data_IF_727189480834
#
_entry.id   IF_727189480834
#
_cell.length_a   1.000
_cell.length_b   1.000
_cell.length_c   1.000
_cell.angle_alpha   90.00
_cell.angle_beta   90.00
_cell.angle_gamma   90.00
#
_symmetry.space_group_name_H-M   'P 1'
#
loop_
_entity.id
_entity.type
_entity.pdbx_description
1 polymer ?
#
# COMPACT_ATOMS: atom_id res chain seq x y z
N UNK A 1 1.67 -47.58 32.86
CA UNK A 1 2.24 -46.54 32.62
C UNK A 1 2.86 -45.01 33.42
N UNK A 2 2.12 -44.69 34.51
CA UNK A 2 2.73 -43.99 35.22
C UNK A 2 3.64 -44.33 36.45
N UNK A 3 4.26 -45.78 36.64
CA UNK A 3 5.22 -45.93 37.22
C UNK A 3 6.56 -46.26 36.41
N UNK A 4 6.10 -46.78 34.95
CA UNK A 4 7.27 -46.80 33.91
C UNK A 4 8.40 -45.23 33.70
N UNK A 5 6.64 -43.65 33.79
CA UNK A 5 6.92 -42.77 33.41
C UNK A 5 7.98 -41.62 34.86
N UNK A 6 7.52 -42.70 35.86
CA UNK A 6 8.08 -42.07 37.43
C UNK A 6 9.78 -42.65 37.80
N UNK A 7 9.52 -43.94 37.02
CA UNK A 7 10.80 -44.46 37.16
C UNK A 7 11.80 -43.80 36.05
N UNK A 8 11.67 -43.95 34.91
CA UNK A 8 12.20 -43.13 33.88
C UNK A 8 12.53 -41.38 34.49
N UNK A 9 12.29 -40.63 35.18
CA UNK A 9 12.13 -39.48 35.46
C UNK A 9 13.03 -39.53 36.92
N UNK A 10 13.03 -40.80 38.01
CA UNK A 10 13.16 -40.64 38.72
C UNK A 10 15.05 -41.12 38.58
N UNK A 11 14.88 -41.69 38.00
CA UNK A 11 16.84 -42.31 36.88
C UNK A 11 17.01 -40.75 36.57
N UNK A 12 16.43 -39.91 35.75
CA UNK A 12 17.14 -38.60 35.40
C UNK A 12 17.23 -37.55 36.56
N UNK A 13 16.52 -37.35 37.41
CA UNK A 13 16.71 -36.72 38.69
C UNK A 13 17.70 -37.21 39.61
N UNK A 14 18.07 -38.38 39.83
CA UNK A 14 18.94 -38.94 40.75
C UNK A 14 19.89 -39.81 40.19
N UNK A 15 20.85 -39.68 39.35
CA UNK A 15 21.46 -40.51 38.54
C UNK A 15 22.54 -41.03 38.99
N UNK A 16 23.52 -42.05 38.30
CA UNK A 16 24.36 -42.86 39.23
C UNK A 16 24.26 -43.83 40.31
N UNK A 17 25.34 -44.19 40.98
CA UNK A 17 24.99 -45.50 42.38
C UNK A 17 24.71 -45.04 43.29
N UNK A 18 24.96 -43.63 44.05
CA UNK A 18 24.27 -43.05 45.03
C UNK A 18 23.09 -42.42 45.08
N UNK A 19 22.58 -42.29 43.59
CA UNK A 19 20.71 -42.34 43.63
C UNK A 19 20.09 -43.56 43.47
N UNK A 20 20.77 -44.65 43.64
CA UNK A 20 19.68 -45.72 43.92
C UNK A 20 19.41 -45.84 44.47
N UNK A 21 19.80 -45.80 46.20
CA UNK A 21 18.40 -45.87 47.48
C UNK A 21 17.25 -44.71 47.38
N UNK A 22 17.75 -43.76 46.98
CA UNK A 22 16.80 -43.05 46.72
C UNK A 22 15.34 -42.87 45.74
N UNK A 23 16.10 -43.72 44.43
CA UNK A 23 15.22 -44.07 43.62
C UNK A 23 14.22 -45.26 43.79
N UNK A 24 14.87 -46.37 44.57
CA UNK A 24 13.99 -47.40 45.26
C UNK A 24 13.12 -47.05 46.22
N UNK A 25 13.39 -46.02 46.97
CA UNK A 25 12.32 -45.66 47.53
C UNK A 25 11.39 -44.96 47.53
N UNK A 26 11.83 -44.10 46.17
CA UNK A 26 10.58 -43.20 45.37
C UNK A 26 9.49 -44.57 44.81
N UNK A 27 10.27 -45.60 44.14
CA UNK A 27 9.59 -45.93 43.45
C UNK A 27 8.78 -46.83 44.18
N UNK A 28 8.91 -47.13 45.67
CA UNK A 28 8.16 -47.79 46.51
C UNK A 28 7.12 -47.19 47.09
N UNK A 29 7.32 -45.96 47.35
CA UNK A 29 6.10 -44.62 47.65
C UNK A 29 5.04 -44.74 46.26
N UNK A 30 5.63 -44.51 45.34
CA UNK A 30 4.64 -44.53 44.03
C UNK A 30 3.98 -46.26 44.22
N UNK A 31 4.70 -46.86 44.25
CA UNK A 31 4.05 -48.65 44.33
C UNK A 31 2.47 -48.26 45.24
N UNK A 32 3.06 -47.84 47.15
CA UNK A 32 2.11 -47.52 47.50
C UNK A 32 0.80 -46.99 46.99
N UNK A 33 1.20 -45.71 46.46
CA UNK A 33 0.36 -44.92 46.42
C UNK A 33 -0.61 -45.36 45.17
N UNK A 34 0.16 -45.99 44.31
CA UNK A 34 -0.91 -46.57 43.23
C UNK A 34 -1.75 -47.76 43.79
N UNK A 35 -1.66 -48.53 45.10
CA UNK A 35 -2.28 -49.88 45.32
C UNK A 35 -4.07 -49.28 45.81
N UNK A 36 -3.50 -47.49 46.35
CA UNK A 36 -4.84 -47.12 46.97
C UNK A 36 -5.25 -46.72 45.61
N UNK A 37 -6.94 -46.53 45.28
CA UNK A 37 -7.90 -46.10 44.09
C UNK A 37 -7.47 -44.37 44.13
N UNK A 38 -6.63 -44.05 43.29
CA UNK A 38 -6.26 -42.36 43.75
C UNK A 38 -7.31 -41.99 43.02
N UNK A 39 -8.27 -41.24 44.19
CA UNK A 39 -9.26 -40.61 43.95
C UNK A 39 -9.46 -39.61 43.11
N UNK A 40 -9.99 -39.38 41.90
CA UNK A 40 -10.21 -38.65 40.63
C UNK A 40 -10.76 -37.49 41.01
N UNK A 41 -10.01 -36.77 41.39
CA UNK A 41 -10.75 -34.83 41.50
C UNK A 41 -10.86 -34.66 40.91
N UNK A 42 -12.78 -34.44 40.50
CA UNK A 42 -13.40 -33.89 38.79
C UNK A 42 -13.01 -32.76 38.85
N UNK A 43 -13.27 -32.60 37.48
CA UNK A 43 -12.96 -31.47 37.07
C UNK A 43 -14.05 -30.52 37.37
N UNK A 44 -13.91 -29.30 37.67
CA UNK A 44 -15.13 -28.33 38.10
C UNK A 44 -15.56 -27.87 36.29
N UNK A 45 -16.69 -28.83 36.02
CA UNK A 45 -17.30 -28.75 35.09
C UNK A 45 -17.33 -27.20 34.66
N UNK A 46 -18.36 -26.80 35.84
CA UNK A 46 -18.62 -24.58 35.54
C UNK A 46 -17.02 -24.06 35.29
N UNK A 47 -16.79 -24.22 36.19
CA UNK A 47 -14.92 -22.99 35.77
C UNK A 47 -14.46 -23.21 34.50
N UNK A 48 -14.64 -24.79 33.97
CA UNK A 48 -13.92 -24.92 32.68
C UNK A 48 -14.79 -24.54 31.28
N UNK A 49 -15.99 -24.48 31.88
CA UNK A 49 -17.03 -24.54 30.66
C UNK A 49 -17.10 -22.40 30.77
N UNK A 50 -16.81 -21.80 31.98
CA UNK A 50 -16.48 -20.45 32.27
C UNK A 50 -15.24 -20.37 30.77
N UNK A 51 -14.44 -20.67 31.75
CA UNK A 51 -13.17 -20.66 30.70
C UNK A 51 -12.96 -21.05 29.40
N UNK A 52 -13.42 -21.91 28.90
CA UNK A 52 -13.71 -22.28 27.22
C UNK A 52 -14.89 -21.15 26.77
N UNK A 53 -15.74 -20.79 27.46
CA UNK A 53 -16.45 -19.66 26.93
C UNK A 53 -15.93 -18.29 27.25
N UNK A 54 -14.54 -17.93 27.74
CA UNK A 54 -14.02 -16.98 27.13
C UNK A 54 -13.46 -17.10 26.56
N UNK A 55 -12.49 -18.31 26.35
CA UNK A 55 -11.18 -18.49 25.23
C UNK A 55 -11.75 -18.57 23.85
N UNK A 56 -13.37 -18.87 23.85
CA UNK A 56 -14.01 -18.71 22.47
C UNK A 56 -14.60 -17.84 21.75
N UNK A 57 -14.34 -16.27 22.89
CA UNK A 57 -14.81 -15.08 22.23
C UNK A 57 -13.68 -14.80 21.45
N UNK A 58 -12.63 -15.30 21.01
CA UNK A 58 -11.72 -14.93 19.87
C UNK A 58 -11.54 -16.08 19.02
N UNK A 59 -11.76 -15.89 17.57
CA UNK A 59 -11.73 -17.19 16.91
C UNK A 59 -10.44 -17.73 16.28
N UNK A 60 -10.19 -18.93 16.24
CA UNK A 60 -9.02 -19.80 16.06
C UNK A 60 -8.21 -18.77 15.22
N UNK A 61 -8.97 -18.55 13.91
CA UNK A 61 -8.40 -17.60 12.89
C UNK A 61 -7.53 -16.50 13.28
N UNK A 62 -8.52 -15.55 14.12
CA UNK A 62 -7.93 -14.72 14.49
C UNK A 62 -6.78 -14.35 15.67
N UNK A 63 -6.74 -15.57 16.34
CA UNK A 63 -5.82 -16.01 17.37
C UNK A 63 -4.28 -16.28 16.50
N UNK A 64 -4.56 -17.36 15.44
CA UNK A 64 -3.39 -17.57 14.73
C UNK A 64 -2.65 -16.45 14.08
N UNK A 65 -3.84 -15.19 13.94
CA UNK A 65 -3.22 -14.40 12.74
C UNK A 65 -2.13 -13.39 13.95
N UNK A 66 -2.80 -12.90 15.29
CA UNK A 66 -2.41 -12.51 15.91
C UNK A 66 -1.25 -12.86 16.37
N UNK A 67 -1.19 -14.21 16.89
CA UNK A 67 0.31 -14.66 16.97
C UNK A 67 1.44 -14.67 15.93
N UNK A 68 1.11 -14.71 14.61
CA UNK A 68 2.09 -14.45 13.81
C UNK A 68 2.43 -13.04 13.59
N UNK A 69 1.69 -12.22 13.99
CA UNK A 69 1.87 -10.51 13.63
C UNK A 69 2.69 -10.65 14.73
N UNK A 70 3.04 -10.90 15.80
CA UNK A 70 3.20 -11.21 16.86
C UNK A 70 4.92 -11.72 17.30
N UNK A 71 5.31 -12.81 16.12
CA UNK A 71 6.32 -13.39 15.98
C UNK A 71 7.51 -12.52 16.27
N UNK A 72 8.56 -12.78 16.20
CA UNK A 72 9.85 -12.09 16.79
C UNK A 72 10.51 -11.95 15.13
N UNK A 73 10.25 -12.98 14.07
CA UNK A 73 10.23 -12.88 12.74
C UNK A 73 9.45 -11.80 12.23
N UNK A 74 8.48 -11.69 12.49
CA UNK A 74 7.51 -10.75 11.75
C UNK A 74 7.67 -9.21 12.56
N UNK A 75 8.13 -8.88 13.79
CA UNK A 75 8.62 -7.77 13.93
C UNK A 75 10.07 -7.39 13.70
N UNK A 76 11.16 -8.19 13.19
CA UNK A 76 12.31 -7.90 13.01
C UNK A 76 12.40 -7.37 11.78
N UNK A 77 11.18 -7.43 10.55
CA UNK A 77 10.73 -7.01 9.19
C UNK A 77 10.82 -5.66 9.20
N UNK A 78 11.82 -4.85 8.60
CA UNK A 78 11.89 -3.19 8.35
C UNK A 78 10.44 -2.78 7.91
N UNK A 79 10.22 -1.41 8.38
CA UNK A 79 8.47 -1.14 7.36
C UNK A 79 8.95 -0.50 6.19
N UNK A 80 8.20 -0.44 5.47
CA UNK A 80 7.91 -0.26 4.33
C UNK A 80 7.92 1.61 4.28
N UNK A 81 8.44 2.48 4.05
CA UNK A 81 8.19 3.93 4.00
C UNK A 81 8.17 4.51 2.56
N UNK A 82 7.74 5.72 2.56
CA UNK A 82 7.35 6.26 1.13
C UNK A 82 8.83 6.90 1.17
N UNK A 83 9.58 8.02 1.62
CA UNK A 83 10.53 8.04 1.87
C UNK A 83 12.00 7.33 1.44
N UNK A 84 12.01 5.74 1.52
CA UNK A 84 12.34 4.81 1.57
C UNK A 84 12.57 4.64 -0.62
N UNK A 85 11.39 4.44 -0.95
CA UNK A 85 11.30 4.54 -2.07
C UNK A 85 10.63 5.39 -3.38
N UNK A 86 10.64 7.38 -2.86
CA UNK A 86 10.34 8.35 -3.67
C UNK A 86 11.51 8.57 -3.70
N UNK A 87 12.72 8.62 -3.40
CA UNK A 87 14.11 8.72 -3.70
C UNK A 87 14.49 10.62 -3.14
N UNK A 88 15.48 11.15 -2.72
CA UNK A 88 15.75 12.17 -2.67
C UNK A 88 15.18 13.46 -2.67
N UNK A 89 14.78 13.83 -3.73
CA UNK A 89 13.66 14.93 -4.16
C UNK A 89 12.27 14.70 -3.84
N UNK A 90 11.38 13.93 -3.23
CA UNK A 90 10.93 13.22 -3.09
C UNK A 90 9.61 14.28 -2.23
N UNK A 91 10.17 14.64 -1.28
CA UNK A 91 9.69 15.82 0.20
C UNK A 91 9.40 17.16 -0.50
N UNK A 92 10.05 17.80 -1.64
CA UNK A 92 9.95 18.66 -2.46
C UNK A 92 8.50 18.82 -3.30
N UNK A 93 8.04 17.29 -4.39
CA UNK A 93 7.18 17.62 -5.03
C UNK A 93 5.87 16.83 -4.43
N UNK A 94 6.03 16.20 -3.35
CA UNK A 94 4.49 15.20 -2.86
C UNK A 94 4.84 15.37 -1.71
N UNK A 95 3.38 15.15 -0.85
CA UNK A 95 2.76 15.15 0.43
C UNK A 95 1.61 14.28 0.63
N UNK A 96 1.68 13.94 2.08
CA UNK A 96 0.58 13.14 2.37
C UNK A 96 -1.32 13.89 2.83
N UNK A 97 -1.76 13.60 1.77
CA UNK A 97 -3.34 13.99 2.13
C UNK A 97 -3.88 14.64 3.74
N UNK A 98 -3.47 13.30 4.60
CA UNK A 98 -3.23 13.00 6.02
C UNK A 98 -2.14 14.14 6.72
N UNK A 99 -1.24 14.95 6.14
CA UNK A 99 -0.62 15.86 6.49
C UNK A 99 1.04 15.29 7.11
N UNK A 100 1.01 13.24 7.13
CA UNK A 100 1.54 13.08 7.54
C UNK A 100 3.35 13.03 6.96
N UNK A 101 4.13 13.04 8.17
CA UNK A 101 5.53 12.69 6.99
C UNK A 101 5.46 11.70 6.06
N UNK A 102 6.69 11.57 5.05
CA UNK A 102 6.96 10.56 3.98
C UNK A 102 7.43 9.27 4.81
N UNK A 103 8.21 9.83 6.09
CA UNK A 103 8.29 8.40 7.05
C UNK A 103 7.20 7.85 7.60
N UNK A 104 5.70 7.81 6.82
CA UNK A 104 4.59 6.89 6.84
C UNK A 104 4.84 5.56 5.97
N UNK A 105 4.23 4.98 6.17
CA UNK A 105 4.19 3.28 5.60
C UNK A 105 3.92 2.10 6.05
N UNK A 106 4.05 1.16 5.62
CA UNK A 106 2.85 -0.32 6.24
C UNK A 106 4.54 -1.09 7.01
N UNK A 107 4.00 -1.56 7.77
CA UNK A 107 4.60 -2.74 8.74
C UNK A 107 5.52 -3.81 7.21
N UNK A 108 6.61 -4.05 8.03
CA UNK A 108 7.26 -5.23 7.18
C UNK A 108 6.73 -6.27 6.36
N UNK A 109 5.73 -6.87 7.69
CA UNK A 109 5.20 -8.05 7.06
C UNK A 109 3.87 -7.40 6.52
N UNK A 110 3.58 -6.61 6.22
CA UNK A 110 2.87 -6.29 4.92
C UNK A 110 3.39 -5.97 3.86
N UNK A 111 4.85 -6.36 3.58
CA UNK A 111 5.47 -6.30 1.93
C UNK A 111 5.32 -7.24 1.47
N UNK A 112 5.39 -7.17 -0.02
CA UNK A 112 5.99 -8.74 -0.86
C UNK A 112 6.84 -9.36 0.05
N UNK A 113 7.81 -9.23 0.39
CA UNK A 113 8.90 -9.52 1.30
C UNK A 113 8.59 -10.51 2.09
N UNK A 114 7.70 -9.54 2.97
CA UNK A 114 6.81 -9.66 4.42
C UNK A 114 5.97 -10.93 4.29
N UNK A 115 5.26 -11.07 3.36
CA UNK A 115 4.20 -11.88 2.59
C UNK A 115 5.14 -13.60 2.39
N UNK A 116 6.19 -13.40 1.72
CA UNK A 116 6.18 -14.63 1.11
C UNK A 116 7.43 -15.39 2.04
N UNK A 117 8.56 -14.24 2.36
CA UNK A 117 9.60 -14.55 3.40
C UNK A 117 9.59 -15.30 4.97
N UNK A 118 8.34 -14.68 5.55
CA UNK A 118 7.68 -14.40 6.94
C UNK A 118 6.41 -15.57 6.85
N UNK A 119 5.32 -14.62 6.46
CA UNK A 119 3.95 -14.59 6.63
C UNK A 119 3.55 -15.77 6.19
N UNK A 120 3.81 -16.12 5.09
CA UNK A 120 3.70 -17.94 4.23
C UNK A 120 4.77 -19.13 4.62
N UNK A 121 5.29 -18.58 5.60
CA UNK A 121 5.93 -19.90 6.70
C UNK A 121 6.11 -20.17 7.71
N UNK A 122 5.45 -19.08 8.28
CA UNK A 122 4.90 -18.71 9.39
C UNK A 122 3.71 -19.32 9.50
N UNK A 123 2.91 -19.49 9.04
CA UNK A 123 1.52 -19.61 8.84
C UNK A 123 1.08 -21.02 9.27
N UNK A 124 1.79 -21.93 8.07
CA UNK A 124 1.42 -23.80 8.61
C UNK A 124 2.18 -23.90 10.27
N UNK A 125 2.91 -23.32 9.99
CA UNK A 125 3.48 -23.74 11.91
C UNK A 125 2.57 -23.17 12.73
N UNK A 126 2.62 -22.33 12.85
CA UNK A 126 1.41 -21.51 13.52
C UNK A 126 0.32 -21.94 13.89
N UNK A 127 -0.90 -22.53 12.95
CA UNK A 127 -1.85 -23.23 12.47
C UNK A 127 -1.42 -24.74 13.19
N UNK A 128 -0.55 -25.23 13.10
CA UNK A 128 -0.11 -26.89 13.44
C UNK A 128 -0.34 -26.58 14.62
N UNK A 129 -0.04 -25.63 15.52
CA UNK A 129 0.54 -25.53 16.96
C UNK A 129 -0.98 -25.51 17.42
N UNK A 130 -1.49 -24.26 16.95
CA UNK A 130 -2.81 -23.98 17.47
C UNK A 130 -4.22 -25.46 17.32
N UNK A 131 -4.01 -25.63 16.43
CA UNK A 131 -4.90 -26.97 16.09
C UNK A 131 -4.51 -28.30 17.01
N UNK A 132 -3.19 -28.16 17.04
CA UNK A 132 -2.88 -28.98 18.06
C UNK A 132 -3.57 -29.14 20.04
N UNK A 133 -3.36 -27.51 20.05
CA UNK A 133 -3.74 -27.38 21.61
C UNK A 133 -5.14 -26.74 21.41
N UNK A 134 -5.93 -27.30 20.44
CA UNK A 134 -7.36 -26.64 20.07
C UNK A 134 -7.97 -27.75 21.25
N UNK A 135 -7.62 -29.02 21.58
CA UNK A 135 -8.59 -29.72 22.60
C UNK A 135 -8.83 -29.05 23.33
N UNK A 136 -8.28 -28.29 23.95
CA UNK A 136 -8.60 -27.48 25.58
C UNK A 136 -9.86 -26.94 25.49
N UNK A 137 -10.10 -26.16 24.07
CA UNK A 137 -11.68 -26.04 23.80
C UNK A 137 -13.25 -26.35 23.77
N UNK A 138 -12.66 -27.96 23.72
CA UNK A 138 -13.75 -28.84 23.81
C UNK A 138 -14.18 -29.10 22.07
N UNK A 139 -15.31 -30.23 22.18
CA UNK A 139 -14.97 -31.55 20.66
C UNK A 139 -16.20 -30.45 20.10
N UNK A 140 -16.38 -29.47 20.13
CA UNK A 140 -17.23 -28.22 18.78
C UNK A 140 -16.26 -27.61 18.56
N UNK A 141 -15.24 -26.98 19.00
CA UNK A 141 -13.80 -26.06 18.24
C UNK A 141 -12.82 -26.60 18.80
N UNK A 142 -12.43 -27.82 18.67
CA UNK A 142 -11.40 -28.81 18.30
C UNK A 142 -11.31 -28.77 16.67
N UNK A 143 -9.87 -28.61 16.55
CA UNK A 143 -9.51 -28.75 15.42
C UNK A 143 -8.71 -30.11 14.78
N UNK A 144 -9.24 -31.21 14.76
CA UNK A 144 -8.68 -32.50 14.72
C UNK A 144 -8.30 -33.35 13.17
N UNK A 145 -9.38 -33.07 12.29
CA UNK A 145 -9.40 -33.51 10.86
C UNK A 145 -8.48 -32.38 9.96
N UNK A 146 -7.15 -32.81 8.83
CA UNK A 146 -6.90 -32.35 8.15
C UNK A 146 -7.41 -31.64 7.68
N UNK A 147 -8.67 -31.53 6.87
CA UNK A 147 -9.41 -30.34 6.34
C UNK A 147 -9.87 -29.66 7.36
N UNK A 148 -10.32 -29.21 8.30
CA UNK A 148 -10.59 -28.09 9.44
C UNK A 148 -9.40 -27.49 9.53
N UNK A 149 -7.89 -27.61 9.54
CA UNK A 149 -6.86 -27.13 9.71
C UNK A 149 -6.46 -26.72 8.24
N UNK A 150 -6.55 -27.07 7.11
CA UNK A 150 -6.60 -26.29 5.77
C UNK A 150 -7.34 -24.90 5.90
N UNK A 151 -9.20 -25.78 6.42
CA UNK A 151 -9.54 -24.25 6.55
C UNK A 151 -9.49 -23.23 7.28
N UNK A 152 -8.58 -23.49 8.45
CA UNK A 152 -7.88 -22.86 9.70
C UNK A 152 -7.37 -22.01 8.81
N UNK A 153 -5.96 -22.39 8.16
CA UNK A 153 -4.82 -21.69 7.08
C UNK A 153 -5.62 -21.19 6.28
N UNK A 154 -6.75 -21.18 5.20
CA UNK A 154 -7.20 -19.92 4.87
C UNK A 154 -8.24 -19.02 5.09
N UNK A 155 -8.42 -19.24 6.09
CA UNK A 155 -9.58 -18.53 7.23
C UNK A 155 -8.49 -17.49 7.67
N UNK A 156 -6.72 -17.71 8.05
CA UNK A 156 -5.78 -17.17 8.84
C UNK A 156 -5.29 -16.31 7.52
N UNK A 157 -4.58 -16.82 6.16
CA UNK A 157 -4.60 -16.37 4.89
C UNK A 157 -5.18 -14.92 4.60
N UNK A 158 -6.67 -15.62 4.46
CA UNK A 158 -8.18 -14.38 4.01
C UNK A 158 -7.78 -13.19 5.08
N UNK A 159 -7.61 -13.37 6.46
CA UNK A 159 -7.58 -11.86 7.56
C UNK A 159 -6.31 -11.42 7.07
N UNK A 160 -5.18 -11.90 7.14
CA UNK A 160 -3.91 -11.23 6.21
C UNK A 160 -4.34 -10.44 5.19
N UNK A 161 -4.66 -11.15 4.46
CA UNK A 161 -4.80 -10.41 2.98
C UNK A 161 -6.00 -9.82 2.70
N UNK A 162 -6.66 -9.41 3.69
CA UNK A 162 -7.89 -8.72 3.50
C UNK A 162 -6.78 -7.16 4.17
N UNK A 163 -6.11 -7.40 5.24
CA UNK A 163 -5.94 -6.27 6.07
C UNK A 163 -4.51 -5.82 5.09
N UNK A 164 -3.71 -6.34 4.77
CA UNK A 164 -2.90 -6.06 2.98
C UNK A 164 -3.54 -5.12 2.21
N UNK A 165 -4.57 -5.93 1.81
CA UNK A 165 -5.39 -4.57 1.02
C UNK A 165 -5.38 -3.51 1.59
N UNK A 166 -6.84 -3.37 2.75
CA UNK A 166 -6.33 -2.02 3.70
C UNK A 166 -5.50 -1.20 3.67
N UNK A 167 -4.25 -1.85 3.85
CA UNK A 167 -3.22 -0.79 4.00
C UNK A 167 -2.88 0.06 3.08
N UNK A 168 -2.41 -0.78 2.12
CA UNK A 168 -1.99 -0.50 0.48
C UNK A 168 -3.36 0.24 0.00
N UNK A 169 -3.73 0.72 0.08
CA UNK A 169 -5.36 1.27 -0.13
C UNK A 169 -4.90 2.78 0.49
N UNK A 170 -5.10 2.70 1.72
CA UNK A 170 -4.64 4.01 2.38
C UNK A 170 -3.78 4.73 2.64
N UNK A 171 -2.74 3.70 2.22
CA UNK A 171 -1.15 4.56 1.72
C UNK A 171 -1.33 4.68 0.04
N UNK A 172 -1.70 4.17 -0.95
CA UNK A 172 -1.59 4.85 -2.23
C UNK A 172 -2.70 6.21 -2.24
N UNK A 173 -4.25 5.92 -1.52
CA UNK A 173 -5.01 7.37 -1.65
C UNK A 173 -4.37 8.31 -0.89
N UNK A 174 -3.83 8.25 0.16
CA UNK A 174 -2.97 9.15 1.16
C UNK A 174 -2.00 9.53 0.19
N UNK A 175 -1.36 9.43 -1.04
CA UNK A 175 -0.54 9.96 -1.75
C UNK A 175 -0.89 11.35 -2.34
N UNK A 176 -0.19 12.37 -2.52
CA UNK A 176 -0.56 13.07 -3.06
C UNK A 176 0.96 14.14 -3.69
N UNK A 177 0.71 15.30 -5.24
CA UNK A 177 1.51 15.94 -5.36
C UNK A 177 1.27 17.40 -4.59
N UNK A 178 2.31 18.11 -4.03
CA UNK A 178 2.41 19.17 -3.78
C UNK A 178 1.73 20.62 -4.83
N UNK A 179 0.92 21.02 -4.52
CA UNK A 179 0.77 22.10 -5.29
C UNK A 179 1.68 23.59 -4.99
N UNK A 180 1.63 23.76 -6.40
CA UNK A 180 2.54 25.14 -6.30
C UNK A 180 2.16 26.05 -7.11
N UNK A 181 2.80 27.54 -6.12
CA UNK A 181 1.67 28.72 -6.16
C UNK A 181 2.37 30.13 -6.75
N UNK A 182 3.86 29.77 -7.68
CA UNK A 182 4.62 30.41 -8.65
C UNK A 182 4.82 29.84 -9.65
N UNK A 183 5.45 30.43 -10.79
CA UNK A 183 5.80 29.83 -11.89
C UNK A 183 7.55 29.55 -11.50
N UNK A 184 7.84 29.89 -10.35
CA UNK A 184 9.26 29.02 -10.39
C UNK A 184 9.42 28.05 -9.15
N UNK A 185 8.01 27.75 -8.76
CA UNK A 185 7.86 26.87 -8.19
C UNK A 185 7.61 25.84 -9.07
N UNK A 186 6.56 25.70 -9.97
CA UNK A 186 6.22 25.01 -11.17
C UNK A 186 7.45 24.69 -11.85
N UNK A 187 7.94 25.35 -12.02
CA UNK A 187 9.18 24.87 -13.32
C UNK A 187 10.14 23.76 -12.04
N UNK A 188 10.47 24.23 -10.80
CA UNK A 188 11.01 23.23 -10.06
C UNK A 188 10.39 21.94 -9.62
N UNK A 189 9.17 22.08 -9.69
CA UNK A 189 8.12 20.60 -9.14
C UNK A 189 8.05 19.87 -9.99
N UNK A 190 7.23 20.93 -11.34
CA UNK A 190 7.41 20.25 -12.57
C UNK A 190 8.16 19.38 -13.42
N UNK A 191 9.64 19.81 -13.41
CA UNK A 191 11.05 19.32 -13.66
C UNK A 191 11.65 18.12 -12.85
N UNK A 192 11.23 17.76 -11.47
CA UNK A 192 11.38 17.23 -10.45
C UNK A 192 10.38 15.86 -10.72
N UNK A 193 8.76 16.14 -10.77
CA UNK A 193 8.08 14.93 -10.98
C UNK A 193 8.12 14.20 -12.19
N UNK A 194 8.62 15.14 -13.74
CA UNK A 194 8.61 14.72 -14.83
C UNK A 194 10.21 14.03 -15.47
N UNK A 195 11.06 14.51 -14.46
CA UNK A 195 12.28 13.92 -14.78
C UNK A 195 12.50 12.49 -14.98
N UNK A 196 13.85 11.88 -14.89
CA UNK A 196 14.38 10.90 -15.28
C UNK A 196 13.88 9.81 -14.11
N UNK A 197 14.58 10.86 -12.93
CA UNK A 197 14.73 9.98 -11.54
C UNK A 197 13.19 10.58 -10.72
N UNK A 198 12.08 10.94 -11.31
CA UNK A 198 10.72 11.20 -10.89
C UNK A 198 10.21 10.31 -9.49
N UNK A 199 10.40 11.10 -8.48
CA UNK A 199 9.54 10.43 -7.39
C UNK A 199 7.88 10.18 -7.29
N UNK A 200 7.30 10.53 -8.29
CA UNK A 200 6.16 9.85 -8.85
C UNK A 200 6.56 8.51 -9.23
N UNK A 201 7.22 8.22 -10.43
CA UNK A 201 7.45 7.23 -10.96
C UNK A 201 8.02 6.00 -9.97
N UNK A 202 8.93 6.57 -9.23
CA UNK A 202 9.38 5.34 -8.21
C UNK A 202 8.43 4.11 -7.15
N UNK A 203 7.62 6.08 -6.37
CA UNK A 203 6.68 5.61 -5.83
C UNK A 203 5.82 4.87 -6.34
N UNK A 204 4.94 4.80 -7.79
CA UNK A 204 4.02 3.73 -8.15
C UNK A 204 4.59 2.82 -8.56
N UNK A 205 5.80 2.71 -9.35
CA UNK A 205 6.63 1.29 -9.26
C UNK A 205 6.87 0.44 -8.18
N UNK A 206 7.20 0.85 -7.17
CA UNK A 206 7.30 0.57 -5.96
C UNK A 206 6.05 0.06 -4.89
N UNK A 207 4.69 0.89 -5.25
CA UNK A 207 3.55 -0.16 -5.13
C UNK A 207 2.76 -1.18 -5.98
N UNK A 208 3.40 -1.05 -7.01
CA UNK A 208 2.86 -2.27 -8.09
C UNK A 208 3.90 -3.18 -7.33
N UNK A 209 5.32 -3.04 -7.55
CA UNK A 209 5.95 -4.41 -6.89
C UNK A 209 5.70 -4.80 -5.59
N UNK A 210 5.18 -4.36 -4.55
CA UNK A 210 4.70 -4.58 -3.26
C UNK A 210 2.86 -5.34 -3.64
N UNK A 211 2.65 -5.12 -4.54
CA UNK A 211 1.04 -5.48 -4.59
C UNK A 211 0.71 -6.88 -5.64
N UNK A 212 2.14 -7.19 -5.90
CA UNK A 212 2.13 -8.67 -6.96
C UNK A 212 2.22 -9.65 -6.23
N UNK A 213 1.58 -9.91 -5.30
CA UNK A 213 1.99 -11.19 -4.50
C UNK A 213 1.71 -12.62 -4.75
N UNK A 214 1.35 -12.50 -5.90
CA UNK A 214 1.18 -13.91 -6.66
C UNK A 214 2.21 -13.63 -7.62
N UNK A 215 3.01 -14.77 -7.46
CA UNK A 215 4.33 -15.41 -8.09
C UNK A 215 3.97 -16.37 -9.32
N UNK A 216 4.06 -15.89 -10.66
CA UNK A 216 3.36 -15.75 -11.85
C UNK A 216 4.52 -17.16 -11.97
N UNK A 217 4.41 -18.25 -11.69
CA UNK A 217 5.38 -19.63 -11.71
C UNK A 217 5.16 -20.22 -13.07
N UNK A 218 5.61 -20.85 -13.98
CA UNK A 218 5.63 -21.75 -14.90
C UNK A 218 4.04 -22.02 -15.01
N UNK A 219 4.35 -22.93 -14.35
CA UNK A 219 2.75 -23.90 -13.72
C UNK A 219 1.30 -22.76 -13.33
N UNK A 220 1.08 -21.82 -12.98
CA UNK A 220 0.20 -20.66 -13.26
C UNK A 220 0.43 -20.30 -14.86
N UNK A 221 1.30 -20.18 -15.31
CA UNK A 221 0.77 -20.00 -16.93
C UNK A 221 0.57 -21.25 -17.49
N UNK A 222 0.69 -22.28 -17.24
CA UNK A 222 0.57 -23.70 -18.06
C UNK A 222 -0.52 -23.87 -17.44
N UNK A 223 -1.43 -23.74 -16.22
CA UNK A 223 -2.66 -24.23 -15.47
C UNK A 223 -3.67 -22.79 -16.58
N UNK A 224 -3.33 -21.82 -16.58
CA UNK A 224 -4.42 -20.72 -17.76
C UNK A 224 -4.07 -21.33 -18.71
N UNK A 225 -3.05 -22.35 -19.56
CA UNK A 225 -3.01 -22.50 -20.77
C UNK A 225 -3.60 -23.99 -20.87
N UNK A 226 -3.58 -25.01 -19.55
CA UNK A 226 -4.05 -26.16 -19.30
C UNK A 226 -5.64 -26.21 -19.62
N UNK A 227 -6.27 -24.92 -19.31
CA UNK A 227 -7.63 -24.61 -19.45
C UNK A 227 -8.10 -24.93 -20.51
N UNK A 228 -7.14 -25.30 -21.62
CA UNK A 228 -7.00 -25.52 -23.26
C UNK A 228 -6.94 -26.80 -23.50
N UNK A 229 -5.90 -27.88 -23.04
CA UNK A 229 -5.65 -28.44 -23.33
C UNK A 229 -5.55 -29.96 -22.61
N UNK A 230 -5.58 -30.72 -23.03
CA UNK A 230 -6.22 -31.97 -22.24
C UNK A 230 -5.74 -33.79 -21.63
N UNK A 231 -4.19 -33.60 -21.63
CA UNK A 231 -3.87 -34.14 -21.25
C UNK A 231 -2.53 -34.24 -19.95
N UNK A 232 -2.68 -35.15 -19.17
CA UNK A 232 -2.48 -35.59 -17.50
C UNK A 232 -0.82 -35.29 -17.74
N UNK A 233 -0.25 -36.13 -18.88
CA UNK A 233 1.35 -35.81 -18.83
C UNK A 233 1.92 -34.65 -18.76
N UNK A 234 1.69 -33.61 -19.87
CA UNK A 234 1.92 -31.60 -19.76
C UNK A 234 1.93 -31.44 -18.33
N UNK A 235 0.49 -31.80 -17.49
CA UNK A 235 0.60 -31.91 -15.71
C UNK A 235 1.46 -32.56 -15.00
N UNK A 236 2.62 -33.53 -15.22
CA UNK A 236 2.84 -34.23 -14.20
C UNK A 236 4.51 -33.44 -14.75
N UNK A 237 5.22 -32.85 -16.03
CA UNK A 237 6.05 -32.14 -16.60
C UNK A 237 6.07 -30.99 -16.03
N UNK A 238 5.06 -30.27 -16.13
CA UNK A 238 4.86 -28.97 -15.21
C UNK A 238 5.56 -29.00 -13.84
N UNK A 239 4.61 -30.06 -13.11
CA UNK A 239 4.61 -30.26 -11.65
C UNK A 239 6.40 -30.48 -11.35
N UNK A 240 7.20 -30.86 -12.35
CA UNK A 240 8.78 -31.38 -12.18
C UNK A 240 9.59 -30.64 -12.34
N UNK A 241 8.94 -29.35 -13.17
CA UNK A 241 9.50 -28.11 -13.16
C UNK A 241 9.50 -26.59 -12.23
N UNK A 242 8.91 -27.21 -11.05
CA UNK A 242 8.59 -26.46 -10.02
C UNK A 242 9.64 -26.21 -8.92
N UNK A 243 10.05 -25.16 -8.36
CA UNK A 243 11.12 -25.28 -7.06
C UNK A 243 10.26 -25.41 -6.39
N UNK A 244 11.15 -25.57 -5.50
CA UNK A 244 11.92 -26.14 -3.95
C UNK A 244 10.54 -25.26 -3.05
N UNK A 245 10.51 -23.97 -3.25
CA UNK A 245 9.92 -22.96 -3.03
C UNK A 245 8.15 -23.68 -3.44
N UNK A 246 7.92 -23.05 -4.79
CA UNK A 246 6.83 -23.84 -5.24
C UNK A 246 5.85 -24.27 -4.80
N UNK A 247 6.41 -25.63 -4.85
CA UNK A 247 5.93 -26.85 -4.03
C UNK A 247 5.51 -26.85 -2.69
N UNK A 248 6.40 -26.20 -1.64
CA UNK A 248 5.77 -26.25 -0.68
C UNK A 248 5.20 -25.43 -0.73
N UNK A 249 4.52 -24.32 -0.97
CA UNK A 249 3.76 -22.96 -0.90
C UNK A 249 2.36 -23.54 -1.46
N UNK A 250 2.44 -24.27 -2.86
CA UNK A 250 1.30 -25.38 -3.19
C UNK A 250 0.77 -26.50 -1.96
N UNK A 251 1.97 -27.24 -1.35
CA UNK A 251 1.37 -28.21 -0.36
C UNK A 251 0.76 -27.50 1.36
N UNK A 252 1.63 -26.04 1.26
CA UNK A 252 1.15 -26.06 2.51
C UNK A 252 -0.40 -25.10 2.12
N UNK A 253 -0.63 -24.86 1.72
CA UNK A 253 -2.45 -24.27 0.89
C UNK A 253 -3.18 -25.26 0.75
N UNK A 254 -2.92 -26.89 0.96
CA UNK A 254 -3.19 -27.92 0.88
C UNK A 254 -4.59 -28.23 0.30
N UNK A 255 -4.04 -29.62 -0.88
CA UNK A 255 -4.79 -30.22 -0.89
C UNK A 255 -6.22 -30.47 -2.65
N UNK A 256 -6.19 -29.30 -3.39
CA UNK A 256 -6.96 -29.07 -3.95
C UNK A 256 -6.79 -29.79 -5.08
N UNK A 257 -6.20 -30.59 -5.38
CA UNK A 257 -5.48 -31.26 -6.86
C UNK A 257 -6.61 -32.41 -6.79
N UNK A 258 -7.75 -32.12 -7.17
CA UNK A 258 -9.03 -32.82 -8.12
C UNK A 258 -8.24 -32.54 -9.61
N UNK A 259 -8.13 -33.75 -10.40
CA UNK A 259 -8.04 -33.30 -11.92
C UNK A 259 -9.12 -31.82 -11.81
N UNK A 260 -8.73 -31.08 -12.85
CA UNK A 260 -9.43 -30.20 -13.42
C UNK A 260 -9.65 -28.77 -12.86
N UNK A 261 -10.05 -28.73 -11.12
CA UNK A 261 -9.80 -27.82 -10.60
C UNK A 261 -8.68 -26.50 -10.80
N UNK A 262 -8.84 -25.45 -11.22
CA UNK A 262 -8.09 -24.62 -11.38
C UNK A 262 -7.40 -23.67 -9.56
N UNK A 263 -5.88 -24.26 -9.53
CA UNK A 263 -5.43 -23.87 -8.04
C UNK A 263 -5.36 -22.03 -7.77
N UNK A 264 -5.79 -21.88 -7.71
CA UNK A 264 -6.55 -20.08 -7.67
C UNK A 264 -5.82 -19.60 -6.12
N UNK A 265 -4.16 -19.40 -6.42
CA UNK A 265 -3.27 -18.88 -5.23
C UNK A 265 -4.62 -17.56 -4.73
N UNK A 266 -4.63 -17.86 -3.60
CA UNK A 266 -5.35 -16.86 -2.42
C UNK A 266 -4.75 -15.81 -2.34
N UNK A 267 -3.91 -15.35 -2.92
CA UNK A 267 -3.10 -13.71 -2.92
C UNK A 267 -3.32 -13.64 -4.43
N UNK A 268 -3.87 -13.83 -5.11
CA UNK A 268 -4.45 -13.43 -6.44
C UNK A 268 -5.60 -12.40 -6.20
N UNK A 269 -6.08 -12.48 -4.87
CA UNK A 269 -6.99 -11.53 -4.69
C UNK A 269 -6.74 -10.26 -4.24
N UNK A 270 -5.18 -10.06 -3.77
CA UNK A 270 -4.26 -8.64 -3.96
C UNK A 270 -3.98 -8.53 -5.28
N UNK A 271 -3.80 -9.10 -5.87
CA UNK A 271 -3.18 -9.01 -7.59
C UNK A 271 -4.26 -8.43 -8.26
N UNK A 272 -5.44 -8.75 -8.17
CA UNK A 272 -7.19 -8.80 -8.36
C UNK A 272 -7.10 -7.31 -8.41
N UNK A 273 -7.19 -7.09 -7.17
CA UNK A 273 -7.65 -5.37 -6.23
C UNK A 273 -6.34 -4.46 -7.10
N UNK A 274 -5.36 -4.59 -7.09
CA UNK A 274 -4.78 -3.74 -7.58
C UNK A 274 -4.26 -3.84 -9.44
N UNK A 275 -4.87 -4.55 -9.90
CA UNK A 275 -4.91 -4.99 -11.55
C UNK A 275 -4.72 -3.52 -12.40
N UNK A 276 -5.66 -2.32 -11.99
CA UNK A 276 -5.22 -1.11 -12.08
C UNK A 276 -4.04 -0.62 -12.07
N UNK A 277 -3.35 -0.86 -10.68
CA UNK A 277 -2.28 -0.21 -10.99
C UNK A 277 -1.04 -0.84 -11.37
N UNK A 278 -1.54 -2.23 -11.59
CA UNK A 278 -0.12 -2.95 -12.96
C UNK A 278 -0.31 -2.32 -14.02
N UNK A 279 -1.81 -2.00 -14.41
CA UNK A 279 -1.87 -1.20 -15.71
C UNK A 279 -1.51 -0.11 -15.95
N UNK A 280 -1.18 0.65 -14.70
CA UNK A 280 -1.19 2.17 -14.88
C UNK A 280 0.29 2.25 -15.10
N UNK A 281 1.05 1.45 -14.24
CA UNK A 281 2.91 1.30 -14.36
C UNK A 281 3.27 1.01 -15.36
N UNK A 282 2.54 -0.25 -15.52
CA UNK A 282 2.75 -0.92 -17.06
C UNK A 282 4.05 -1.73 -16.78
N UNK A 283 5.00 -2.30 -18.03
CA UNK A 283 6.24 -2.77 -18.26
C UNK A 283 7.00 -2.09 -18.94
N UNK A 284 8.22 -2.19 -19.36
CA UNK A 284 9.44 -1.56 -20.02
C UNK A 284 9.26 -1.88 -21.45
N UNK A 285 8.33 -2.80 -21.53
CA UNK A 285 8.08 -3.40 -23.06
C UNK A 285 6.78 -2.78 -23.91
N UNK A 286 5.58 -2.55 -22.61
CA UNK A 286 4.05 -2.18 -22.70
C UNK A 286 4.32 -1.12 -21.61
N UNK A 287 4.64 0.53 -21.73
CA UNK A 287 4.38 1.15 -20.47
C UNK A 287 2.68 1.30 -20.43
N UNK A 288 2.45 2.00 -19.56
CA UNK A 288 0.94 2.09 -18.83
C UNK A 288 1.00 3.42 -18.93
N UNK A 289 -0.17 3.97 -18.54
CA UNK A 289 -0.66 5.42 -18.31
C UNK A 289 -0.20 6.45 -17.76
N UNK A 290 0.78 5.69 -16.93
CA UNK A 290 1.52 6.85 -16.12
C UNK A 290 2.79 7.37 -16.86
N UNK A 291 3.16 6.61 -18.17
CA UNK A 291 4.27 7.66 -19.01
C UNK A 291 3.42 8.71 -19.34
N UNK A 292 2.03 8.67 -19.89
CA UNK A 292 0.98 9.72 -20.34
C UNK A 292 0.49 10.69 -19.38
N UNK A 293 0.74 10.28 -17.70
CA UNK A 293 0.80 11.23 -17.32
C UNK A 293 2.27 12.05 -17.15
N UNK A 294 3.42 11.53 -17.09
CA UNK A 294 4.70 12.17 -16.71
C UNK A 294 4.68 12.71 -17.75
N UNK A 295 4.46 12.44 -19.30
CA UNK A 295 4.49 13.00 -20.39
C UNK A 295 3.40 14.42 -20.60
N UNK A 296 2.44 14.39 -20.21
CA UNK A 296 1.75 15.61 -19.99
C UNK A 296 2.20 16.72 -18.47
N UNK A 297 2.73 16.38 -17.69
CA UNK A 297 3.56 17.26 -16.66
C UNK A 297 4.89 17.58 -17.71
N UNK A 298 5.91 16.84 -17.89
CA UNK A 298 6.44 17.06 -18.97
C UNK A 298 5.97 18.47 -20.26
N UNK A 299 4.87 18.43 -20.62
CA UNK A 299 4.80 19.51 -21.68
C UNK A 299 4.29 20.43 -20.50
N UNK A 300 3.69 20.30 -19.65
CA UNK A 300 3.68 21.92 -18.80
C UNK A 300 4.78 22.26 -18.09
N UNK A 301 5.97 21.49 -17.85
CA UNK A 301 6.90 22.07 -17.83
C UNK A 301 7.62 23.39 -19.23
N UNK A 302 7.29 22.24 -19.79
CA UNK A 302 7.93 23.03 -21.57
C UNK A 302 7.27 24.04 -21.63
N UNK A 303 5.80 24.21 -21.27
CA UNK A 303 5.44 25.84 -21.60
C UNK A 303 5.88 26.52 -20.97
N UNK A 304 5.89 26.22 -19.07
CA UNK A 304 6.49 27.51 -18.26
C UNK A 304 8.20 27.57 -18.49
N UNK A 305 8.43 27.10 -19.34
CA UNK A 305 10.30 27.30 -19.66
C UNK A 305 10.09 28.07 -20.97
N UNK A 306 9.22 27.75 -21.54
CA UNK A 306 9.12 28.84 -22.75
C UNK A 306 8.36 30.18 -22.52
N UNK A 307 7.35 29.92 -21.38
CA UNK A 307 7.24 31.14 -20.73
C UNK A 307 7.91 32.28 -20.25
N UNK A 308 9.23 31.48 -19.59
CA UNK A 308 10.63 31.85 -18.49
C UNK A 308 11.33 32.41 -19.29
N UNK A 309 11.56 31.82 -20.46
CA UNK A 309 12.99 32.12 -21.52
C UNK A 309 12.23 33.29 -22.59
N UNK A 310 11.18 33.29 -22.44
CA UNK A 310 10.69 34.72 -23.77
C UNK A 310 11.43 35.97 -23.31
N UNK A 311 11.88 37.02 -24.16
CA UNK A 311 12.01 38.11 -23.98
C UNK A 311 11.48 39.13 -23.67
N UNK A 312 9.78 38.85 -23.91
CA UNK A 312 8.82 39.15 -23.01
C UNK A 312 7.80 38.19 -22.48
N UNK A 313 8.61 37.77 -21.65
CA UNK A 313 7.57 36.81 -20.49
C UNK A 313 6.29 37.45 -20.41
N UNK A 314 5.56 39.05 -19.83
CA UNK A 314 4.63 39.39 -19.80
C UNK A 314 3.66 39.29 -20.46
N UNK A 315 3.93 39.49 -21.88
CA UNK A 315 2.93 39.38 -23.48
C UNK A 315 2.86 37.56 -23.81
N UNK A 316 3.62 36.56 -23.17
CA UNK A 316 3.86 35.08 -23.65
C UNK A 316 2.89 34.87 -22.26
N UNK A 317 2.83 35.05 -21.22
CA UNK A 317 1.82 34.53 -19.79
C UNK A 317 0.87 35.09 -20.58
N UNK A 318 0.17 36.24 -21.18
CA UNK A 318 -0.59 36.77 -21.19
C UNK A 318 -1.42 35.86 -22.14
N UNK A 319 -0.72 35.43 -23.53
CA UNK A 319 -1.04 34.72 -24.29
C UNK A 319 -1.49 33.14 -24.01
N UNK A 320 -0.49 32.75 -23.15
CA UNK A 320 -1.25 31.13 -22.46
C UNK A 320 -2.53 31.44 -21.63
N UNK A 321 -2.87 33.06 -21.08
CA UNK A 321 -3.93 33.07 -20.18
C UNK A 321 -5.04 33.38 -21.35
N UNK A 322 -4.78 33.59 -22.70
CA UNK A 322 -6.26 34.31 -23.47
C UNK A 322 -6.03 32.87 -24.05
N UNK A 323 -5.35 31.60 -24.34
CA UNK A 323 -5.78 30.28 -24.92
C UNK A 323 -7.22 30.17 -24.98
N UNK A 324 -8.02 29.61 -25.65
CA UNK A 324 -9.30 29.77 -25.43
C UNK A 324 -9.43 28.28 -24.47
N UNK A 325 -10.14 28.61 -23.59
CA UNK A 325 -10.59 27.59 -22.46
C UNK A 325 -10.66 26.01 -22.82
N UNK A 326 -10.50 25.50 -23.97
CA UNK A 326 -10.99 24.20 -24.90
C UNK A 326 -9.27 23.81 -24.57
N UNK A 327 -8.24 24.47 -25.00
CA UNK A 327 -6.70 24.05 -25.40
C UNK A 327 -5.93 24.18 -24.64
N UNK A 328 -6.53 25.29 -23.56
CA UNK A 328 -5.14 25.38 -22.38
C UNK A 328 -4.93 24.15 -21.71
N UNK A 329 -3.38 23.98 -20.97
CA UNK A 329 -3.04 22.47 -20.88
C UNK A 329 -3.74 22.19 -19.44
N UNK A 330 -4.21 22.92 -18.73
CA UNK A 330 -5.35 22.76 -17.41
C UNK A 330 -6.36 22.07 -17.90
N UNK A 331 -7.14 22.35 -19.05
CA UNK A 331 -8.35 21.70 -19.29
C UNK A 331 -7.93 20.21 -20.52
N UNK A 332 -6.48 20.56 -20.66
CA UNK A 332 -5.89 18.99 -21.38
C UNK A 332 -5.44 18.00 -20.20
N UNK A 333 -4.87 18.26 -19.45
CA UNK A 333 -4.72 17.83 -17.89
C UNK A 333 -6.12 17.23 -17.01
N UNK A 334 -7.13 18.21 -17.00
CA UNK A 334 -8.36 17.76 -16.09
C UNK A 334 -9.14 16.44 -17.41
N UNK A 335 -9.27 16.55 -18.65
CA UNK A 335 -9.26 15.81 -19.45
C UNK A 335 -9.09 14.28 -19.55
N UNK A 336 -7.41 14.23 -19.08
CA UNK A 336 -6.36 13.46 -18.74
C UNK A 336 -6.99 12.36 -17.30
N UNK A 337 -7.59 13.21 -16.86
CA UNK A 337 -7.68 13.23 -14.95
C UNK A 337 -8.96 11.77 -15.14
N UNK A 338 -9.91 12.53 -16.00
CA UNK A 338 -11.03 11.70 -16.01
C UNK A 338 -10.87 10.46 -16.51
N UNK A 339 -9.66 9.88 -17.22
CA UNK A 339 -9.47 8.97 -17.89
C UNK A 339 -8.40 7.85 -17.33
N UNK A 340 -8.08 8.79 -16.20
CA UNK A 340 -6.74 8.22 -14.96
C UNK A 340 -7.73 7.53 -13.75
N UNK A 341 -7.17 6.66 -13.52
CA UNK A 341 -7.69 5.71 -11.92
C UNK A 341 -7.94 6.53 -10.79
N UNK A 342 -9.10 6.43 -9.75
CA UNK A 342 -9.67 7.34 -9.04
C UNK A 342 -8.15 7.97 -8.01
N UNK A 343 -7.26 7.57 -7.84
CA UNK A 343 -6.23 7.73 -6.92
C UNK A 343 -5.42 9.07 -7.64
N UNK A 344 -5.08 9.10 -8.98
CA UNK A 344 -4.27 9.89 -9.80
C UNK A 344 -5.01 10.84 -9.81
N UNK A 345 -6.37 10.42 -10.46
CA UNK A 345 -7.37 12.00 -10.66
C UNK A 345 -7.21 13.32 -10.20
N UNK A 346 -7.24 12.94 -8.85
CA UNK A 346 -6.55 14.42 -7.42
C UNK A 346 -5.17 14.96 -7.55
N UNK A 347 -4.03 14.23 -8.02
CA UNK A 347 -3.06 14.45 -8.47
C UNK A 347 -2.81 15.56 -9.47
N UNK A 348 -3.57 15.03 -10.64
CA UNK A 348 -3.21 15.76 -12.23
C UNK A 348 -4.57 17.18 -11.66
N UNK A 349 -5.72 16.90 -10.80
CA UNK A 349 -6.39 17.96 -10.85
C UNK A 349 -5.79 19.09 -9.93
N UNK A 350 -4.69 18.38 -9.19
CA UNK A 350 -3.96 19.36 -8.30
C UNK A 350 -2.53 20.11 -8.90
N UNK A 351 -2.40 19.50 -10.56
CA UNK A 351 -1.06 20.04 -11.48
C UNK A 351 -2.05 21.20 -12.36
N UNK A 352 -3.18 20.91 -12.67
CA UNK A 352 -3.90 21.62 -13.31
C UNK A 352 -4.33 22.54 -12.50
N UNK A 353 -4.95 22.97 -11.37
CA UNK A 353 -5.19 24.20 -10.70
C UNK A 353 -4.16 24.61 -10.16
N UNK A 354 -2.96 24.07 -10.18
CA UNK A 354 -1.94 25.14 -9.65
C UNK A 354 -1.20 25.59 -10.86
N UNK A 355 -1.36 24.84 -12.40
CA UNK A 355 -0.66 25.70 -13.48
C UNK A 355 -1.59 26.53 -13.80
N UNK A 356 -3.01 26.78 -13.68
CA UNK A 356 -3.66 28.02 -14.22
C UNK A 356 -3.69 28.89 -13.21
N UNK A 357 -3.52 28.27 -12.08
CA UNK A 357 -3.39 29.33 -10.81
C UNK A 357 -2.63 30.51 -10.91
N UNK A 358 -1.19 29.67 -11.50
CA UNK A 358 -0.04 30.82 -11.50
C UNK A 358 -0.01 31.54 -13.18
N UNK A 359 -0.64 30.65 -13.76
CA UNK A 359 -0.94 31.44 -15.32
C UNK A 359 -2.04 32.93 -14.84
N UNK A 360 -2.84 32.50 -14.60
CA UNK A 360 -3.58 33.36 -14.35
C UNK A 360 -3.80 34.70 -13.15
N UNK A 361 -2.60 34.33 -12.34
CA UNK A 361 -2.65 35.51 -11.20
C UNK A 361 -1.52 36.07 -11.65
N UNK A 362 -0.48 35.64 -12.59
CA UNK A 362 0.66 36.49 -13.11
C UNK A 362 0.31 37.37 -14.58
N UNK A 363 -0.61 36.66 -15.09
CA UNK A 363 -1.64 37.42 -16.17
C UNK A 363 -1.96 38.59 -15.52
N UNK A 364 -2.89 38.49 -14.79
CA UNK A 364 -3.45 39.77 -13.68
C UNK A 364 -2.44 40.49 -13.31
N UNK A 365 -1.16 40.41 -12.82
CA UNK A 365 0.14 41.06 -12.26
C UNK A 365 0.37 41.89 -13.61
N UNK A 366 0.47 41.57 -14.66
CA UNK A 366 1.45 42.09 -16.00
C UNK A 366 0.08 43.08 -16.06
N UNK A 367 -1.09 42.93 -16.30
CA UNK A 367 -2.15 43.92 -16.62
C UNK A 367 -2.10 44.63 -15.72
N UNK A 368 -1.72 44.52 -14.28
CA UNK A 368 -1.95 45.56 -13.13
C UNK A 368 -0.40 46.57 -13.61
N UNK A 369 0.43 45.50 -13.86
CA UNK A 369 1.80 46.32 -14.21
C UNK A 369 1.67 47.69 -15.53
N UNK A 370 1.10 47.04 -16.43
CA UNK A 370 0.65 47.85 -17.56
C UNK A 370 -0.15 48.95 -17.81
N UNK A 371 -1.59 49.03 -16.81
CA UNK A 371 -2.57 49.63 -16.15
C UNK A 371 -1.73 50.75 -15.40
N UNK A 372 -1.00 50.53 -14.23
CA UNK A 372 -0.24 51.51 -13.75
C UNK A 372 0.87 52.32 -14.22
N UNK A 373 1.46 51.75 -15.34
CA UNK A 373 2.31 52.56 -16.20
C UNK A 373 2.09 52.84 -17.59
N UNK A 374 1.19 52.52 -17.75
CA UNK A 374 0.41 53.08 -19.22
C UNK A 374 -0.67 53.88 -19.32
N UNK A 375 -1.19 53.86 -18.17
CA UNK A 375 -3.14 54.26 -18.58
C UNK A 375 -2.98 55.23 -16.99
N UNK A 376 -2.87 54.62 -16.03
CA UNK A 376 -2.85 55.28 -14.47
C UNK A 376 -2.34 56.77 -14.36
N UNK A 377 -1.14 57.05 -14.95
CA UNK A 377 -0.20 58.20 -15.43
C UNK A 377 -1.25 59.40 -15.76
N UNK A 378 -1.78 58.82 -17.25
CA UNK A 378 -2.35 59.69 -18.09
C UNK A 378 -4.03 60.08 -17.76
N UNK A 379 -4.81 59.22 -16.81
CA UNK A 379 -5.64 59.15 -16.46
C UNK A 379 -5.26 60.44 -14.89
N UNK A 380 -4.73 59.95 -14.53
CA UNK A 380 -3.82 61.09 -13.56
C UNK A 380 -3.37 62.27 -13.81
N UNK A 381 -2.77 62.43 -14.64
CA UNK A 381 -2.57 64.06 -15.53
C UNK A 381 -3.82 64.55 -15.81
N UNK A 382 -4.56 63.99 -16.52
CA UNK A 382 -5.89 64.07 -16.43
C UNK A 382 -7.20 64.91 -16.11
N UNK A 383 -6.85 63.90 -14.92
CA UNK A 383 -8.04 64.84 -14.02
C UNK A 383 -8.14 64.43 -12.41
N UNK A 384 -6.71 64.49 -12.44
CA UNK A 384 -6.95 64.96 -10.99
C UNK A 384 -6.54 66.26 -10.51
N UNK A 385 -7.82 66.40 -9.09
CA UNK A 385 -8.08 67.77 -9.10
C UNK A 385 -8.76 69.03 -10.31
N UNK A 386 -9.13 68.39 -10.78
CA UNK A 386 -10.23 68.93 -11.71
C UNK A 386 -11.55 68.50 -12.10
N UNK A 387 -12.32 69.64 -12.62
CA UNK A 387 -13.69 69.34 -12.33
C UNK A 387 -13.93 68.81 -13.84
N UNK A 388 -15.12 68.18 -14.23
CA UNK A 388 -16.42 67.98 -13.15
C UNK A 388 -15.95 66.63 -11.91
N UNK A 389 -14.51 66.18 -11.76
CA UNK A 389 -14.73 64.78 -11.08
C UNK A 389 -14.31 65.46 -9.38
N UNK A 390 -13.51 66.40 -9.73
CA UNK A 390 -13.22 67.08 -8.40
C UNK A 390 -14.79 68.23 -8.24
N UNK A 391 -15.53 68.53 -7.48
CA UNK A 391 -16.03 69.43 -7.73
C UNK A 391 -15.71 70.92 -6.92
N UNK A 392 -14.90 70.86 -6.60
CA UNK A 392 -14.40 72.24 -5.87
C UNK A 392 -13.22 72.71 -6.54
N UNK A 393 -12.73 71.75 -7.76
CA UNK A 393 -11.79 72.33 -8.64
C UNK A 393 -12.11 73.81 -9.32
N UNK A 394 -11.43 74.52 -9.19
CA UNK A 394 -11.45 75.84 -10.53
C UNK A 394 -11.13 75.83 -11.89
N UNK A 395 -10.07 74.47 -12.21
CA UNK A 395 -9.83 73.94 -13.00
C UNK A 395 -10.58 72.99 -13.71
N UNK A 396 -11.03 73.22 -14.67
CA UNK A 396 -11.65 72.10 -16.02
C UNK A 396 -10.50 71.45 -16.24
N UNK A 397 -11.36 70.21 -16.87
CA UNK A 397 -10.29 69.09 -17.56
C UNK A 397 -10.62 69.56 -19.18
N UNK A 398 -9.45 69.53 -19.57
CA UNK A 398 -9.34 70.22 -21.07
C UNK A 398 -10.07 68.82 -22.20
N UNK A 399 -10.88 69.56 -22.67
CA UNK A 399 -11.98 68.42 -23.53
C UNK A 399 -10.84 67.59 -23.89
N UNK A 400 -9.63 68.39 -24.48
CA UNK A 400 -8.57 67.24 -25.55
C UNK A 400 -7.99 66.12 -25.22
N UNK A 401 -7.80 66.50 -23.57
CA UNK A 401 -6.99 65.19 -22.55
C UNK A 401 -8.27 64.51 -22.11
N UNK A 402 -9.58 65.07 -22.10
CA UNK A 402 -10.67 63.58 -21.90
C UNK A 402 -10.87 63.12 -23.15
N UNK A 403 -10.98 63.24 -24.00
CA UNK A 403 -10.88 62.57 -25.47
C UNK A 403 -9.83 61.31 -25.72
N UNK A 404 -8.98 62.15 -25.56
CA UNK A 404 -7.40 61.49 -25.01
C UNK A 404 -7.22 59.45 -24.06
N UNK A 405 -8.40 59.49 -23.04
CA UNK A 405 -8.65 58.93 -21.97
C UNK A 405 -9.71 57.81 -22.90
#
# INVERSE_FOLDING_TARGET
MVQQWTSADFAAAFPGDAGTPTRAALEKHVAALLENPVTAIPLNGPLVDRVRGILRQTPLASRSYTRILGSEEARALPPWRYAAHAGAAASSVLMLRSGKSLDTGVDGIFTYAGYHDVFAKLLPEVTDDIAEDSWVLGRQDRVADPKQVAQLRLDVLGLYLDEYVRKWDQLITDLQIRPFRTMNEGLDELNTLSGPNSPFRSVFTAFNTETQLVVVTQANQLATGAGQIASAEAQREGLAKLTLRDRKIAMMLGGVFAPGLKVVDPAQRVNDHFKWLATFVGTPEKPGDMETVLAKMTQVYQSFSQVAASPNAAQALLGQAASNSGSSLSTQLDTLAKTMPPVVQPMLKTVAQSSSGVTNSGAKQQIQDAWASKVLPLCQAALTNRYPLFQQSTLDVPIDDFVKL
#
